data_IF_963586214907
#
_entry.id   IF_963586214907
#
_cell.length_a   1.000
_cell.length_b   1.000
_cell.length_c   1.000
_cell.angle_alpha   90.00
_cell.angle_beta   90.00
_cell.angle_gamma   90.00
#
_symmetry.space_group_name_H-M   'P 1'
#
loop_
_entity.id
_entity.type
_entity.pdbx_description
1 polymer ?
#
# COMPACT_ATOMS: atom_id res chain seq x y z
N UNK A 1 -9.04 15.32 -26.17
CA UNK A 1 -8.48 14.84 -24.88
C UNK A 1 -8.31 13.89 -24.26
N UNK A 2 -6.97 13.71 -23.77
CA UNK A 2 -6.45 12.23 -23.13
C UNK A 2 -7.24 11.70 -21.90
N UNK A 3 -7.62 10.87 -22.00
CA UNK A 3 -9.02 10.51 -21.26
C UNK A 3 -7.75 10.13 -19.87
N UNK A 4 -8.03 10.56 -18.14
CA UNK A 4 -7.22 10.44 -17.24
C UNK A 4 -7.22 9.04 -17.05
N UNK A 5 -6.25 8.19 -17.53
CA UNK A 5 -5.81 6.80 -17.08
C UNK A 5 -6.12 6.49 -15.91
N UNK A 6 -6.88 5.92 -15.43
CA UNK A 6 -7.18 5.01 -14.05
C UNK A 6 -6.18 4.28 -13.56
N UNK A 7 -5.34 4.42 -12.54
CA UNK A 7 -4.35 3.58 -12.27
C UNK A 7 -4.24 3.19 -10.63
N UNK A 8 -4.12 1.87 -10.38
CA UNK A 8 -4.41 0.96 -9.31
C UNK A 8 -2.42 0.93 -9.10
N UNK A 9 -2.40 1.64 -7.46
CA UNK A 9 -0.59 1.25 -7.09
C UNK A 9 -0.90 0.49 -6.29
N UNK A 10 0.29 -0.55 -6.49
CA UNK A 10 0.52 -1.33 -5.36
C UNK A 10 1.82 -0.34 -4.20
N UNK A 11 1.42 -0.81 -2.98
CA UNK A 11 2.49 0.16 -1.98
C UNK A 11 2.83 -0.78 -1.34
N UNK A 12 4.24 -0.73 -1.37
CA UNK A 12 5.38 -1.83 -0.65
C UNK A 12 5.23 -1.14 0.56
N UNK A 13 5.30 -2.18 1.65
CA UNK A 13 5.52 -2.28 3.27
C UNK A 13 3.90 -2.23 3.52
N UNK A 14 2.98 -1.96 2.36
CA UNK A 14 1.60 -2.41 3.55
C UNK A 14 0.70 -3.71 3.08
N UNK A 15 0.39 -4.20 4.08
CA UNK A 15 -0.54 -5.96 3.85
C UNK A 15 -1.09 -5.85 1.84
N UNK A 16 -1.55 -7.43 1.79
CA UNK A 16 -2.14 -7.27 0.64
C UNK A 16 -3.68 -7.35 1.27
N UNK A 17 -4.18 -6.43 -0.04
CA UNK A 17 -5.56 -5.75 0.57
C UNK A 17 -6.58 -7.20 1.30
N UNK A 18 -7.36 -7.42 1.82
CA UNK A 18 -8.29 -8.23 2.19
C UNK A 18 -9.27 -8.71 1.55
N UNK A 19 -10.06 -7.89 1.10
CA UNK A 19 -11.31 -7.63 0.19
C UNK A 19 -10.77 -7.02 -1.85
N UNK A 20 -11.89 -6.65 -1.90
CA UNK A 20 -11.87 -6.39 -3.33
C UNK A 20 -11.67 -4.52 -3.49
N UNK A 21 -10.43 -4.15 -3.05
CA UNK A 21 -9.87 -2.98 -3.07
C UNK A 21 -8.51 -2.98 -3.38
N UNK A 22 -8.01 -1.48 -3.38
CA UNK A 22 -6.35 -1.19 -3.83
C UNK A 22 -6.00 -0.40 -2.65
N UNK A 23 -5.03 -0.19 -1.83
CA UNK A 23 -4.61 0.84 -0.92
C UNK A 23 -4.57 2.60 -1.56
N UNK A 24 -4.24 2.18 -3.39
CA UNK A 24 -4.58 3.92 -4.16
C UNK A 24 -5.01 3.41 -5.30
N UNK A 25 -5.42 4.51 -5.89
CA UNK A 25 -6.07 4.88 -7.34
C UNK A 25 -5.55 6.10 -7.84
N UNK A 26 -4.65 6.09 -8.45
CA UNK A 26 -4.65 7.61 -8.85
C UNK A 26 -5.12 7.85 -10.58
N UNK A 27 -5.85 8.72 -10.79
CA UNK A 27 -6.69 9.32 -11.91
C UNK A 27 -6.02 10.60 -12.42
N UNK A 28 -5.32 10.60 -13.40
CA UNK A 28 -4.68 11.64 -14.12
C UNK A 28 -3.50 12.37 -13.05
N UNK A 29 -4.00 13.63 -12.11
CA UNK A 29 -3.21 13.98 -10.92
C UNK A 29 -3.94 13.49 -10.05
N UNK A 30 -5.21 12.94 -9.66
CA UNK A 30 -5.95 12.64 -8.38
C UNK A 30 -5.43 11.93 -7.76
N UNK A 31 -4.72 11.13 -6.74
CA UNK A 31 -4.53 10.49 -5.71
C UNK A 31 -6.02 9.94 -4.91
N UNK A 32 -6.13 9.15 -5.10
CA UNK A 32 -7.17 8.39 -3.58
C UNK A 32 -6.56 7.06 -2.90
N UNK A 33 -6.61 7.54 -1.49
CA UNK A 33 -5.96 6.67 -0.62
C UNK A 33 -6.94 5.91 0.10
N UNK A 34 -7.32 4.77 -0.03
CA UNK A 34 -8.30 4.19 0.42
C UNK A 34 -8.35 4.35 2.43
N UNK A 35 -8.76 3.82 2.98
CA UNK A 35 -9.04 3.78 4.84
C UNK A 35 -7.70 3.28 4.70
N UNK A 36 -6.92 3.76 6.05
CA UNK A 36 -5.57 3.77 6.37
C UNK A 36 -6.11 2.92 7.86
N UNK A 37 -5.48 1.93 8.40
CA UNK A 37 -5.49 1.24 9.66
C UNK A 37 -4.50 1.16 10.36
N UNK A 38 -4.51 0.95 11.71
CA UNK A 38 -3.22 0.85 12.39
C UNK A 38 -2.64 -0.62 12.08
N UNK A 39 -2.06 -1.49 11.43
CA UNK A 39 -1.85 -2.37 10.49
C UNK A 39 -0.60 -2.30 10.24
N UNK A 40 0.52 -3.22 10.75
CA UNK A 40 2.14 -3.57 9.67
C UNK A 40 1.85 -4.12 8.73
N UNK A 41 2.96 -4.48 8.31
CA UNK A 41 3.28 -5.38 6.63
C UNK A 41 2.38 -6.43 6.29
N UNK A 42 2.36 -7.12 7.68
CA UNK A 42 1.52 -8.42 8.07
C UNK A 42 0.21 -8.57 8.02
N UNK A 43 -0.35 -6.88 8.32
CA UNK A 43 -2.01 -6.94 8.65
C UNK A 43 -2.10 -6.99 9.94
N UNK A 44 -1.12 -7.19 10.73
CA UNK A 44 -1.48 -7.04 12.44
C UNK A 44 -1.41 -5.68 12.85
N UNK A 45 -2.39 -5.73 14.05
CA UNK A 45 -2.49 -4.48 14.74
C UNK A 45 -1.54 -3.59 15.39
N UNK A 46 -0.75 -2.49 15.34
CA UNK A 46 -0.03 -2.45 16.09
C UNK A 46 -0.45 -1.08 16.94
N UNK A 47 0.21 -0.67 18.39
CA UNK A 47 -0.73 0.04 19.38
C UNK A 47 -1.78 -0.66 19.90
N UNK A 48 -1.86 -2.10 19.95
CA UNK A 48 -3.43 -2.09 20.61
C UNK A 48 -3.64 -1.42 21.84
N UNK A 49 -4.68 -1.37 22.27
CA UNK A 49 -5.40 0.06 23.18
C UNK A 49 -5.08 1.58 22.67
N UNK A 50 -3.61 2.31 22.63
CA UNK A 50 -3.15 3.24 22.62
C UNK A 50 -3.65 3.90 21.39
N UNK A 51 -4.57 5.04 21.30
CA UNK A 51 -5.01 5.84 20.39
C UNK A 51 -3.51 6.79 19.32
N UNK A 52 -2.91 7.46 20.33
CA UNK A 52 -2.11 7.94 19.47
C UNK A 52 -0.72 6.55 19.07
N UNK A 53 -0.45 5.81 19.38
CA UNK A 53 0.73 5.03 18.92
C UNK A 53 -0.47 4.33 17.59
N UNK A 54 -1.51 3.93 17.25
CA UNK A 54 -2.59 3.55 16.35
C UNK A 54 -2.14 4.59 15.28
N UNK A 55 -3.10 5.95 15.97
CA UNK A 55 -2.55 7.48 14.96
C UNK A 55 -1.55 7.56 14.04
N UNK A 56 -0.24 7.35 14.70
CA UNK A 56 0.99 6.97 14.73
C UNK A 56 1.71 5.99 13.26
N UNK A 57 0.84 5.10 13.71
CA UNK A 57 0.66 3.82 12.54
C UNK A 57 -0.06 4.20 11.24
N UNK A 58 -1.15 4.81 11.51
CA UNK A 58 -1.88 5.11 10.41
C UNK A 58 -1.50 6.44 9.02
N UNK A 59 -0.74 7.13 9.71
CA UNK A 59 -0.25 8.30 9.39
C UNK A 59 1.53 7.68 8.78
N UNK A 60 1.94 6.38 8.87
CA UNK A 60 2.92 6.14 8.89
C UNK A 60 2.22 5.08 7.24
N UNK A 61 1.31 4.20 7.11
CA UNK A 61 1.07 3.71 6.47
C UNK A 61 0.16 4.87 5.08
N UNK A 62 -0.39 5.70 5.43
CA UNK A 62 -0.69 6.70 4.60
C UNK A 62 0.49 7.21 3.67
N UNK A 63 1.62 7.83 4.65
CA UNK A 63 2.71 8.62 4.30
C UNK A 63 3.34 7.49 2.75
N UNK A 64 3.15 5.88 3.20
CA UNK A 64 3.46 5.17 2.17
C UNK A 64 2.63 4.91 0.87
N UNK A 65 1.41 5.23 1.34
CA UNK A 65 0.23 5.34 0.05
C UNK A 65 0.52 6.17 -0.75
N UNK A 66 0.19 7.14 0.11
CA UNK A 66 1.09 8.76 -1.36
C UNK A 66 2.67 8.52 -1.38
N UNK A 67 3.22 7.96 -1.03
CA UNK A 67 5.10 8.17 -1.67
C UNK A 67 5.01 6.97 -2.73
N UNK A 68 3.95 6.16 -2.59
CA UNK A 68 3.83 5.03 -3.97
C UNK A 68 3.29 5.75 -5.22
N UNK A 69 2.12 6.90 -4.77
CA UNK A 69 1.42 7.52 -6.22
C UNK A 69 2.62 8.93 -6.36
N UNK A 70 3.88 9.15 -5.92
CA UNK A 70 4.18 10.34 -6.18
C UNK A 70 3.68 11.74 -5.08
N UNK A 71 2.66 11.33 -4.24
CA UNK A 71 3.04 12.57 -3.40
C UNK A 71 3.60 12.48 -1.97
N UNK A 72 3.20 13.64 -1.44
CA UNK A 72 3.61 14.03 0.00
C UNK A 72 2.16 14.11 0.98
N UNK A 73 2.69 14.83 2.12
CA UNK A 73 1.03 15.41 2.85
C UNK A 73 0.97 16.60 2.78
N UNK A 74 1.89 17.34 1.96
CA UNK A 74 1.85 18.68 1.18
C UNK A 74 0.93 18.61 0.18
N UNK A 75 0.44 17.45 -0.52
CA UNK A 75 -0.35 17.34 -2.16
C UNK A 75 -1.70 17.06 -1.27
N UNK A 76 -2.16 16.59 -0.17
CA UNK A 76 -3.44 16.16 0.26
C UNK A 76 -4.56 17.50 0.43
N UNK A 77 -5.51 17.31 0.04
CA UNK A 77 -6.54 18.02 0.17
C UNK A 77 -7.35 17.95 1.26
N UNK A 78 -7.87 16.48 1.37
CA UNK A 78 -8.93 15.89 2.12
C UNK A 78 -8.28 15.31 2.60
N UNK A 79 -9.06 14.72 4.05
CA UNK A 79 -9.01 13.57 5.00
C UNK A 79 -10.61 13.59 5.30
N UNK A 80 -10.57 12.33 5.43
CA UNK A 80 -12.05 11.97 6.47
C UNK A 80 -11.26 10.79 7.74
N UNK A 81 -11.45 11.48 8.80
CA UNK A 81 -11.13 10.50 10.25
C UNK A 81 -12.18 9.75 10.74
N UNK A 82 -12.29 8.55 10.65
CA UNK A 82 -13.07 7.77 11.43
C UNK A 82 -12.49 7.83 13.05
N UNK A 83 -13.43 7.70 13.91
CA UNK A 83 -12.79 7.29 15.03
C UNK A 83 -13.86 6.67 16.06
N UNK A 84 -13.73 5.35 16.58
CA UNK A 84 -14.16 4.94 17.57
C UNK A 84 -14.72 5.64 18.65
N UNK A 85 -14.33 6.80 19.54
CA UNK A 85 -14.12 7.51 20.48
C UNK A 85 -14.05 9.17 20.04
N UNK A 86 -14.76 9.99 19.80
CA UNK A 86 -14.87 11.52 19.56
C UNK A 86 -14.12 12.49 20.18
N UNK A 87 -13.98 12.02 21.97
CA UNK A 87 -13.33 12.00 23.12
C UNK A 87 -11.36 12.36 23.01
N UNK A 88 -11.11 11.12 21.90
CA UNK A 88 -9.86 11.21 21.38
C UNK A 88 -9.19 12.08 20.09
N UNK A 89 -10.35 13.28 20.27
CA UNK A 89 -10.09 14.19 18.75
C UNK A 89 -8.46 14.34 19.00
N UNK A 90 -8.09 15.38 20.45
CA UNK A 90 -7.47 16.38 20.33
C UNK A 90 -5.67 15.41 20.65
N UNK A 91 -5.83 14.04 21.24
CA UNK A 91 -4.58 13.23 21.12
C UNK A 91 -4.14 12.94 19.78
N UNK A 92 -5.72 12.61 18.63
CA UNK A 92 -5.10 12.74 17.56
C UNK A 92 -5.01 14.13 16.45
N UNK A 93 -5.44 15.19 16.58
CA UNK A 93 -4.49 16.11 16.15
C UNK A 93 -3.73 16.35 16.45
N UNK A 94 -2.64 15.97 18.06
CA UNK A 94 -1.54 16.64 17.86
C UNK A 94 -0.67 15.54 17.58
N UNK A 95 -0.75 14.46 16.98
CA UNK A 95 -0.06 13.65 16.30
C UNK A 95 -0.38 14.12 14.42
N UNK A 96 -1.29 14.80 14.37
CA UNK A 96 -1.94 14.66 12.72
C UNK A 96 -0.70 15.95 12.32
N UNK A 97 -0.89 16.91 13.66
CA UNK A 97 0.19 18.33 13.72
C UNK A 97 1.71 17.90 12.95
N UNK A 98 2.38 16.47 13.50
CA UNK A 98 3.38 16.29 13.07
C UNK A 98 3.67 15.95 12.02
N UNK A 99 2.33 14.98 11.43
CA UNK A 99 2.90 14.77 10.14
C UNK A 99 2.70 15.92 8.36
N UNK A 100 1.33 16.67 9.11
CA UNK A 100 1.33 17.69 8.06
C UNK A 100 1.62 19.09 8.20
N UNK A 101 2.72 19.28 9.40
CA UNK A 101 3.33 20.45 9.58
C UNK A 101 2.18 21.83 9.27
N UNK A 102 2.85 22.81 8.36
CA UNK A 102 1.69 23.86 8.15
C UNK A 102 0.58 23.34 7.27
N UNK A 103 0.55 22.00 6.30
CA UNK A 103 -0.59 21.96 5.22
C UNK A 103 -1.79 21.82 6.40
N UNK A 104 -2.76 22.60 5.88
CA UNK A 104 -3.77 21.90 6.33
C UNK A 104 -5.36 21.56 5.54
N UNK A 105 -5.36 20.30 5.49
CA UNK A 105 -6.33 19.63 4.33
C UNK A 105 -7.97 19.95 5.05
N UNK A 106 -8.73 19.90 3.86
CA UNK A 106 -10.24 20.00 4.42
C UNK A 106 -9.90 18.52 5.20
N UNK A 107 -10.95 18.88 6.27
CA UNK A 107 -11.04 17.49 7.50
C UNK A 107 -12.71 16.99 7.59
N UNK A 108 -13.13 16.13 8.04
CA UNK A 108 -13.99 15.78 8.39
C UNK A 108 -13.66 14.67 9.68
N UNK A 109 -14.04 14.48 10.44
CA UNK A 109 -14.35 13.84 11.72
C UNK A 109 -15.53 13.20 12.02
N UNK A 110 -15.80 11.73 11.95
CA UNK A 110 -16.46 11.31 12.49
C UNK A 110 -16.50 10.56 13.53
N UNK A 111 -17.13 10.24 14.47
CA UNK A 111 -17.23 8.74 15.41
C UNK A 111 -17.95 7.89 14.92
N UNK A 112 -17.89 6.52 15.16
CA UNK A 112 -18.69 5.45 14.48
C UNK A 112 -18.83 4.21 15.39
N UNK A 113 -19.04 3.11 14.90
CA UNK A 113 -19.70 2.41 16.08
C UNK A 113 -18.14 1.25 16.38
N UNK A 114 -17.99 0.77 14.78
CA UNK A 114 -17.11 -0.25 14.67
C UNK A 114 -16.20 0.03 13.42
N UNK A 115 -14.82 -0.41 13.46
CA UNK A 115 -13.81 -0.62 12.48
C UNK A 115 -14.20 -1.85 11.70
N UNK A 116 -13.15 -2.16 10.98
CA UNK A 116 -12.87 -3.68 10.21
C UNK A 116 -12.89 -5.10 11.46
N UNK A 117 -11.86 -4.06 12.60
CA UNK A 117 -11.45 -4.84 13.45
C UNK A 117 -11.97 -4.45 14.74
N UNK A 118 -12.05 -5.19 15.53
CA UNK A 118 -12.27 -4.59 17.37
C UNK A 118 -11.53 -3.50 17.60
N UNK A 119 -9.76 -4.15 17.58
CA UNK A 119 -8.63 -3.93 18.21
C UNK A 119 -8.44 -2.67 17.34
N UNK A 120 -9.15 -1.95 16.50
CA UNK A 120 -8.93 -1.13 15.83
C UNK A 120 -9.50 0.40 16.22
N UNK A 121 -8.89 1.52 16.78
CA UNK A 121 -9.49 2.85 17.06
C UNK A 121 -9.49 3.91 16.07
N UNK A 122 -9.04 3.81 15.11
CA UNK A 122 -8.83 5.14 14.27
C UNK A 122 -8.61 4.35 12.46
N UNK A 123 -9.63 5.52 11.90
CA UNK A 123 -9.08 5.07 10.32
C UNK A 123 -9.41 6.22 9.61
N UNK A 124 -8.34 6.53 8.63
CA UNK A 124 -7.92 7.75 7.76
C UNK A 124 -7.62 7.38 6.58
N UNK A 125 -8.74 7.73 5.69
CA UNK A 125 -8.72 7.79 3.90
C UNK A 125 -8.03 9.57 3.57
N UNK A 126 -7.72 9.58 2.84
CA UNK A 126 -7.12 11.02 2.16
C UNK A 126 -6.96 10.96 0.19
N UNK A 127 -7.70 12.63 0.06
CA UNK A 127 -7.39 12.54 -1.66
C UNK A 127 -6.12 13.58 -1.69
N UNK A 128 -5.06 13.38 -2.52
CA UNK A 128 -4.32 14.05 -2.93
C UNK A 128 -4.15 14.77 -4.67
N UNK A 129 -3.75 16.02 -4.31
CA UNK A 129 -3.79 16.47 -5.95
C UNK A 129 -1.90 16.95 -6.03
N UNK A 130 -1.59 15.95 -7.18
CA UNK A 130 -0.10 15.99 -7.37
C UNK A 130 0.53 17.05 -8.43
N UNK A 131 1.46 18.11 -7.89
CA UNK A 131 1.81 18.92 -8.62
C UNK A 131 1.64 18.97 -10.41
N UNK A 132 1.89 20.34 -11.01
CA UNK A 132 2.07 20.14 -12.60
C UNK A 132 3.33 19.64 -12.60
N UNK A 133 3.21 18.91 -13.86
CA UNK A 133 4.58 18.15 -14.10
C UNK A 133 5.03 16.97 -13.79
N UNK A 134 4.30 16.58 -12.39
CA UNK A 134 4.35 15.18 -12.09
C UNK A 134 4.21 14.20 -13.10
N UNK A 135 4.68 13.82 -14.13
CA UNK A 135 5.23 12.94 -14.74
C UNK A 135 4.78 11.37 -14.29
N UNK A 136 3.82 10.84 -14.35
CA UNK A 136 3.49 9.19 -13.86
C UNK A 136 5.05 8.50 -14.41
N UNK A 137 5.38 7.89 -13.01
CA UNK A 137 6.62 7.11 -13.28
C UNK A 137 6.04 5.94 -13.46
N UNK A 138 5.88 5.50 -14.91
CA UNK A 138 6.02 4.11 -15.54
C UNK A 138 6.57 3.12 -14.44
N UNK A 139 5.77 2.91 -13.71
CA UNK A 139 6.11 1.14 -12.94
C UNK A 139 6.80 0.16 -14.32
N UNK A 140 7.90 0.71 -14.94
CA UNK A 140 7.56 -0.93 -15.91
C UNK A 140 7.33 -1.77 -15.31
N UNK A 141 6.44 -2.92 -16.31
CA UNK A 141 6.25 -4.32 -15.72
C UNK A 141 7.49 -4.70 -15.96
N UNK A 142 7.98 -5.28 -14.36
CA UNK A 142 9.20 -6.57 -14.78
C UNK A 142 8.69 -7.48 -15.35
N UNK A 143 9.68 -7.15 -16.33
CA UNK A 143 9.86 -8.37 -17.15
C UNK A 143 9.77 -9.41 -16.52
N UNK A 144 9.07 -10.87 -16.31
CA UNK A 144 8.90 -12.10 -15.56
C UNK A 144 10.00 -12.18 -16.73
N UNK A 145 11.84 -12.63 -16.07
CA UNK A 145 12.89 -13.77 -16.51
C UNK A 145 12.05 -14.59 -16.27
N UNK A 146 11.62 -15.47 -17.30
CA UNK A 146 10.94 -16.73 -17.43
C UNK A 146 12.63 -17.14 -18.13
N UNK A 147 13.49 -18.04 -16.98
CA UNK A 147 14.56 -18.68 -17.13
C UNK A 147 14.26 -19.67 -18.10
N UNK A 148 15.08 -19.41 -19.15
CA UNK A 148 15.15 -20.10 -20.23
C UNK A 148 15.66 -21.36 -19.42
N UNK A 149 15.77 -22.35 -19.30
CA UNK A 149 15.97 -24.02 -18.50
C UNK A 149 16.79 -24.83 -19.46
N UNK A 150 17.73 -24.36 -20.18
CA UNK A 150 18.50 -24.79 -21.60
C UNK A 150 19.02 -26.29 -20.63
N UNK A 151 17.68 -27.24 -20.98
CA UNK A 151 17.70 -28.37 -20.64
C UNK A 151 18.93 -29.40 -21.82
N UNK A 152 20.39 -29.77 -21.11
CA UNK A 152 21.56 -30.27 -21.51
C UNK A 152 21.08 -31.70 -22.42
N UNK A 153 21.36 -31.70 -23.15
CA UNK A 153 20.67 -33.37 -24.22
C UNK A 153 21.57 -34.27 -23.34
N UNK A 154 20.86 -35.47 -23.04
CA UNK A 154 21.46 -36.74 -22.60
C UNK A 154 22.55 -37.26 -23.04
N UNK A 155 23.88 -37.50 -22.41
CA UNK A 155 25.06 -37.88 -22.97
C UNK A 155 24.76 -39.50 -23.28
N UNK A 156 24.25 -40.35 -24.59
CA UNK A 156 24.39 -41.57 -24.75
C UNK A 156 25.74 -42.46 -24.63
N UNK A 157 25.15 -43.45 -23.17
CA UNK A 157 26.19 -44.47 -23.21
C UNK A 157 26.42 -45.24 -24.17
N UNK A 158 27.52 -45.75 -23.95
CA UNK A 158 28.18 -46.84 -24.89
C UNK A 158 27.27 -48.14 -24.65
N UNK A 159 26.94 -48.97 -25.77
CA UNK A 159 26.01 -50.25 -25.57
C UNK A 159 27.37 -51.22 -25.76
N UNK A 160 27.70 -51.79 -24.61
CA UNK A 160 28.40 -53.07 -24.22
C UNK A 160 28.23 -54.58 -25.26
N UNK A 161 29.05 -54.73 -26.24
CA UNK A 161 28.66 -55.82 -27.36
C UNK A 161 29.17 -57.15 -26.19
N UNK A 162 28.19 -58.07 -25.61
CA UNK A 162 28.30 -59.16 -24.80
C UNK A 162 28.99 -60.40 -26.10
N UNK A 163 30.44 -60.42 -26.17
CA UNK A 163 31.00 -61.60 -27.16
C UNK A 163 30.42 -62.76 -26.11
N UNK A 164 29.55 -63.61 -26.77
CA UNK A 164 29.56 -65.04 -25.99
C UNK A 164 30.77 -66.02 -26.63
N UNK A 165 31.21 -66.68 -25.86
CA UNK A 165 32.26 -67.52 -26.32
C UNK A 165 31.40 -68.75 -25.87
N UNK A 166 31.45 -69.70 -26.74
CA UNK A 166 30.88 -70.96 -26.62
C UNK A 166 32.54 -71.63 -26.01
N UNK A 167 32.27 -72.71 -25.44
CA UNK A 167 32.61 -74.37 -25.15
C UNK A 167 31.80 -74.78 -24.23
#
# INVERSE_FOLDING_TARGET
MRQAHRQEIRVPGMPEPISHFTHVVRAGRLVFVSGCVASDENGKTVGGGDIVAQTRQVHENLKKCLAAAGATFADVCKVTVFLKNVADREKVNTVRKEYFGPHRPASTLIEISRLVRDDLLIEIEATAVLPNGATTGRAEPRASRAGHLRLKPASRTPRQQNKRRRR
#
